data_IF_800811172234
#
_entry.id   IF_800811172234
#
_cell.length_a   1.000
_cell.length_b   1.000
_cell.length_c   1.000
_cell.angle_alpha   90.00
_cell.angle_beta   90.00
_cell.angle_gamma   90.00
#
_symmetry.space_group_name_H-M   'P 1'
#
loop_
_entity.id
_entity.type
_entity.pdbx_description
1 polymer ?
#
# COMPACT_ATOMS: atom_id res chain seq x y z
N UNK A 1 -15.06 -14.20 -8.09
CA UNK A 1 -14.82 -12.39 -8.41
C UNK A 1 -15.15 -12.16 -6.54
N UNK A 2 -14.06 -11.98 -6.03
CA UNK A 2 -14.30 -11.67 -4.44
C UNK A 2 -14.09 -10.35 -4.45
N UNK A 3 -15.28 -9.12 -4.76
CA UNK A 3 -15.17 -7.73 -4.69
C UNK A 3 -14.52 -7.51 -3.27
N UNK A 4 -13.50 -7.01 -3.01
CA UNK A 4 -13.48 -6.27 -1.68
C UNK A 4 -14.62 -5.63 -1.42
N UNK A 5 -15.55 -5.75 -0.60
CA UNK A 5 -17.07 -5.22 -0.39
C UNK A 5 -16.71 -3.81 -0.75
N UNK A 6 -17.69 -3.58 -1.17
CA UNK A 6 -17.51 -1.99 -1.98
C UNK A 6 -16.56 -0.99 -1.83
N UNK A 7 -15.68 -1.15 -1.14
CA UNK A 7 -14.12 -0.41 -1.02
C UNK A 7 -14.75 0.80 -1.97
N UNK A 8 -15.29 1.87 -1.57
CA UNK A 8 -15.98 3.13 -2.28
C UNK A 8 -14.89 4.03 -2.40
N UNK A 9 -13.63 4.25 -1.47
CA UNK A 9 -12.64 5.05 -1.65
C UNK A 9 -11.12 4.06 -1.17
N UNK A 10 -11.01 4.10 -2.03
CA UNK A 10 -9.59 2.95 -1.19
C UNK A 10 -8.50 4.22 -1.21
N UNK A 11 -8.49 5.39 -1.27
CA UNK A 11 -7.45 6.07 -0.57
C UNK A 11 -7.62 6.56 0.73
N UNK A 12 -8.91 6.25 1.03
CA UNK A 12 -9.40 6.43 2.20
C UNK A 12 -9.33 5.31 3.02
N UNK A 13 -8.97 4.24 2.73
CA UNK A 13 -8.40 3.07 3.47
C UNK A 13 -7.11 3.13 3.84
N UNK A 14 -6.53 3.48 2.48
CA UNK A 14 -4.82 3.84 2.76
C UNK A 14 -4.56 4.70 4.01
N UNK A 15 -5.30 6.07 3.66
CA UNK A 15 -5.55 6.86 4.77
C UNK A 15 -5.79 6.78 6.15
N UNK A 16 -6.43 6.00 6.43
CA UNK A 16 -6.43 5.07 7.63
C UNK A 16 -5.31 4.16 8.18
N UNK A 17 -4.85 3.38 7.37
CA UNK A 17 -4.08 2.73 7.83
C UNK A 17 -2.72 3.29 7.83
N UNK A 18 -2.01 4.51 6.85
CA UNK A 18 -1.32 5.39 6.90
C UNK A 18 -1.14 5.99 8.94
N UNK A 19 -2.27 6.49 8.95
CA UNK A 19 -2.79 7.16 10.23
C UNK A 19 -2.41 5.96 11.53
N UNK A 20 -2.72 4.63 11.46
CA UNK A 20 -2.64 3.70 12.62
C UNK A 20 -1.18 3.31 12.43
N UNK A 21 -0.24 3.49 11.18
CA UNK A 21 1.08 3.15 11.29
C UNK A 21 1.80 3.88 11.72
N UNK A 22 1.66 4.99 11.74
CA UNK A 22 2.13 6.47 11.99
C UNK A 22 2.34 6.84 13.82
N UNK A 23 1.15 6.12 14.26
CA UNK A 23 0.66 5.74 16.01
C UNK A 23 0.86 4.39 16.41
N UNK A 24 1.45 3.67 15.84
CA UNK A 24 1.60 2.50 16.14
C UNK A 24 3.28 1.91 15.57
N UNK A 25 3.73 0.94 16.37
CA UNK A 25 5.08 -0.06 16.08
C UNK A 25 4.60 -0.95 15.35
N UNK A 26 3.65 -1.47 14.88
CA UNK A 26 2.72 -2.59 14.05
C UNK A 26 3.36 -2.40 12.75
N UNK A 27 3.33 -3.68 12.26
CA UNK A 27 3.76 -3.85 10.64
C UNK A 27 2.87 -4.66 10.25
N UNK A 28 2.09 -4.64 8.87
CA UNK A 28 1.34 -5.14 8.53
C UNK A 28 1.44 -5.58 6.87
N UNK A 29 0.58 -6.91 6.22
CA UNK A 29 1.15 -7.11 5.36
C UNK A 29 -0.59 -6.89 4.59
N UNK A 30 -0.93 -5.83 3.81
CA UNK A 30 -2.02 -5.91 2.91
C UNK A 30 -2.14 -6.68 1.32
N UNK A 31 -3.14 -8.11 1.56
CA UNK A 31 -3.67 -8.38 0.14
C UNK A 31 -4.67 -7.68 -0.61
N UNK A 32 -3.83 -7.26 -1.68
CA UNK A 32 -4.90 -6.88 -2.64
C UNK A 32 -5.52 -7.68 -3.19
N UNK A 33 -5.35 -8.88 -3.74
CA UNK A 33 -6.35 -9.84 -4.54
C UNK A 33 -6.13 -9.35 -6.10
N UNK A 34 -5.59 -8.74 -6.70
CA UNK A 34 -5.51 -8.18 -7.98
C UNK A 34 -6.90 -7.11 -7.84
N UNK A 35 -7.23 -6.04 -7.13
CA UNK A 35 -8.02 -5.21 -6.57
C UNK A 35 -7.44 -4.05 -7.29
N UNK A 36 -7.41 -4.09 -8.93
CA UNK A 36 -7.42 -2.88 -9.54
C UNK A 36 -7.32 -1.30 -8.76
N UNK A 37 -8.08 -0.83 -8.60
CA UNK A 37 -8.27 0.65 -7.76
C UNK A 37 -7.24 0.40 -6.81
N UNK A 38 -7.37 -0.91 -5.67
CA UNK A 38 -6.78 0.02 -4.73
C UNK A 38 -4.64 -0.44 -5.48
N UNK A 39 -4.63 -1.35 -6.13
CA UNK A 39 -3.56 -1.54 -6.66
C UNK A 39 -2.68 -0.22 -6.91
N UNK A 40 -3.58 0.56 -8.38
CA UNK A 40 -3.60 1.75 -8.60
C UNK A 40 -3.24 3.06 -7.55
N UNK A 41 -3.89 2.98 -6.07
CA UNK A 41 -3.46 3.70 -5.38
C UNK A 41 -2.29 3.48 -4.67
N UNK A 42 -1.93 2.26 -4.22
CA UNK A 42 -0.31 2.11 -3.60
C UNK A 42 0.31 1.99 -4.74
N UNK A 43 0.64 2.24 -5.97
CA UNK A 43 1.29 2.30 -6.95
C UNK A 43 1.76 3.52 -6.92
N UNK A 44 0.83 4.81 -6.92
CA UNK A 44 1.01 6.05 -6.68
C UNK A 44 1.36 6.66 -5.96
N UNK A 45 0.94 6.01 -4.46
CA UNK A 45 1.72 6.38 -2.86
C UNK A 45 3.10 6.14 -3.18
N UNK A 46 3.55 4.64 -3.28
CA UNK A 46 4.92 4.69 -3.65
C UNK A 46 5.81 5.47 -4.55
N UNK A 47 5.17 6.13 -5.87
CA UNK A 47 5.82 6.78 -6.45
C UNK A 47 6.16 8.17 -5.97
N UNK A 48 4.70 9.06 -5.18
CA UNK A 48 4.84 9.67 -4.23
C UNK A 48 6.06 9.80 -3.34
N UNK A 49 6.33 8.52 -2.72
CA UNK A 49 7.44 9.35 -1.32
C UNK A 49 8.35 8.76 -2.22
N UNK A 50 8.57 7.84 -3.30
CA UNK A 50 10.06 7.70 -3.92
C UNK A 50 10.49 9.38 -4.45
N UNK A 51 10.04 10.25 -4.67
CA UNK A 51 10.10 11.34 -5.23
C UNK A 51 11.63 12.05 -4.24
N UNK A 52 11.23 11.41 -3.22
CA UNK A 52 12.58 12.15 -2.04
C UNK A 52 13.47 11.32 -1.78
N UNK A 53 13.56 10.12 -1.98
CA UNK A 53 14.68 9.09 -1.70
C UNK A 53 15.01 8.39 -3.09
N UNK A 54 16.44 8.62 -3.75
CA UNK A 54 17.06 7.83 -4.78
C UNK A 54 17.05 6.74 -4.42
N UNK A 55 16.37 5.95 -3.52
CA UNK A 55 16.35 4.05 -3.50
C UNK A 55 15.03 3.83 -4.26
N UNK A 56 15.94 3.36 -5.43
CA UNK A 56 14.99 2.02 -5.96
C UNK A 56 15.36 0.39 -5.28
N UNK A 57 14.72 0.57 -4.33
CA UNK A 57 14.70 -0.77 -3.51
C UNK A 57 13.52 -0.35 -2.82
N UNK A 58 11.95 -1.43 -3.07
CA UNK A 58 11.68 -2.48 -2.72
C UNK A 58 10.81 -2.80 -3.58
N UNK A 59 11.14 -3.22 -5.01
CA UNK A 59 10.05 -4.00 -5.67
C UNK A 59 10.74 -5.55 -5.30
N UNK A 60 10.51 -6.20 -4.29
CA UNK A 60 10.25 -7.97 -3.64
C UNK A 60 9.41 -8.65 -4.70
N UNK A 61 10.24 -8.85 -6.21
CA UNK A 61 9.32 -9.54 -6.81
C UNK A 61 8.07 -9.84 -7.51
N UNK A 62 6.43 -9.74 -6.45
CA UNK A 62 5.22 -9.15 -6.73
C UNK A 62 4.79 -8.25 -5.28
N UNK A 63 5.59 -7.35 -4.90
CA UNK A 63 5.35 -6.76 -3.09
C UNK A 63 5.70 -5.18 -3.41
N UNK A 64 4.96 -3.87 -2.75
CA UNK A 64 5.42 -3.00 -2.49
C UNK A 64 5.45 -2.57 -1.03
N UNK A 65 6.63 -1.72 -0.60
CA UNK A 65 6.42 -1.39 0.88
C UNK A 65 6.31 0.50 0.90
N UNK A 66 5.72 0.34 1.84
CA UNK A 66 4.81 1.66 1.86
C UNK A 66 4.98 2.28 3.63
N UNK A 67 5.22 3.65 3.57
CA UNK A 67 5.30 4.35 5.18
C UNK A 67 6.36 3.90 5.82
N UNK A 68 7.53 3.88 5.80
CA UNK A 68 9.00 3.77 6.21
C UNK A 68 9.12 1.70 6.46
N UNK A 69 8.45 1.07 5.45
CA UNK A 69 8.54 -0.20 5.39
C UNK A 69 7.48 -0.76 6.50
N UNK A 70 6.61 0.00 7.50
CA UNK A 70 5.59 -1.14 8.20
C UNK A 70 4.15 -1.62 7.39
N UNK A 71 4.50 -1.09 5.85
CA UNK A 71 3.23 -1.93 4.89
C UNK A 71 3.63 -2.12 4.12
N UNK A 72 3.64 -3.67 4.04
CA UNK A 72 3.82 -4.71 2.65
C UNK A 72 2.90 -4.83 1.84
N UNK A 73 2.61 -4.61 0.54
CA UNK A 73 1.39 -4.67 -0.20
C UNK A 73 1.81 -6.01 -1.28
N UNK A 74 0.80 -7.09 -1.25
CA UNK A 74 0.92 -7.54 -1.99
C UNK A 74 -0.61 -7.67 -3.39
N UNK A 75 0.55 -7.60 -4.28
CA UNK A 75 -1.36 -7.97 -5.33
C UNK A 75 -1.42 -9.13 -5.92
N UNK A 76 -1.07 -10.45 -5.67
CA UNK A 76 -0.90 -11.73 -6.27
C UNK A 76 -2.57 -12.21 -6.72
#
# INVERSE_FOLDING_TARGET
LCRMGFMRKPEAFLSVLKVVLENTDHRVILFSAGYEPLNNIIRRVHRESSKYEAKQKYLIEDGILLFDDKLFCFSG
#
